data_IF_212722225011
#
_entry.id   IF_212722225011
#
_cell.length_a   1.000
_cell.length_b   1.000
_cell.length_c   1.000
_cell.angle_alpha   90.00
_cell.angle_beta   90.00
_cell.angle_gamma   90.00
#
_symmetry.space_group_name_H-M   'P 1'
#
loop_
_entity.id
_entity.type
_entity.pdbx_description
1 polymer ?
#
# COMPACT_ATOMS: atom_id res chain seq x y z
N UNK A 1 -4.77 10.40 3.45
CA UNK A 1 -4.52 9.78 4.87
C UNK A 1 -3.40 9.84 5.45
N UNK A 2 -2.54 10.90 5.84
CA UNK A 2 -0.87 10.51 6.40
C UNK A 2 -0.63 9.40 7.34
N UNK A 3 0.12 9.20 7.32
CA UNK A 3 0.93 8.20 8.17
C UNK A 3 0.53 8.13 9.32
N UNK A 4 0.52 9.08 10.41
CA UNK A 4 0.18 9.58 11.22
C UNK A 4 -0.99 9.45 11.61
N UNK A 5 -2.17 9.13 11.25
CA UNK A 5 -3.58 9.26 11.05
C UNK A 5 -3.66 7.62 10.52
N UNK A 6 -2.59 6.60 9.84
CA UNK A 6 -3.09 5.34 10.06
C UNK A 6 -2.72 4.69 10.99
N UNK A 7 -1.65 4.85 11.37
CA UNK A 7 -0.50 4.58 12.54
C UNK A 7 -1.33 4.47 13.56
N UNK A 8 -2.48 5.50 14.08
CA UNK A 8 -3.47 5.87 14.89
C UNK A 8 -4.85 4.70 14.90
N UNK A 9 -5.28 4.82 13.56
CA UNK A 9 -6.00 3.86 13.21
C UNK A 9 -6.07 2.36 13.61
N UNK A 10 -4.69 2.23 12.96
CA UNK A 10 -4.14 0.38 13.10
C UNK A 10 -4.45 0.20 15.24
N UNK A 11 -3.62 1.28 15.82
CA UNK A 11 -3.94 1.26 16.70
C UNK A 11 -5.67 1.14 17.88
N UNK A 12 -6.46 1.97 16.85
CA UNK A 12 -8.08 2.21 17.96
C UNK A 12 -8.63 0.79 16.63
N UNK A 13 -8.21 0.00 15.90
CA UNK A 13 -9.23 -0.87 15.38
C UNK A 13 -8.77 -1.96 16.03
N UNK A 14 -7.69 -2.04 16.10
CA UNK A 14 -7.13 -3.23 17.25
C UNK A 14 -7.38 -3.51 18.98
N UNK A 15 -8.03 -2.14 18.82
CA UNK A 15 -8.41 -1.86 20.44
C UNK A 15 -7.27 -2.05 21.29
N UNK A 16 -6.18 -1.26 20.89
CA UNK A 16 -4.69 -1.23 21.65
C UNK A 16 -4.65 0.12 22.31
N UNK A 17 -3.95 -0.01 23.33
CA UNK A 17 -3.13 1.25 24.20
C UNK A 17 -2.08 1.47 23.49
N UNK A 18 -1.36 2.71 24.13
CA UNK A 18 -0.26 3.10 22.88
C UNK A 18 1.20 2.00 23.87
N UNK A 19 1.24 1.65 24.79
CA UNK A 19 2.21 0.64 25.31
C UNK A 19 1.53 -0.61 24.62
N UNK A 20 0.80 -0.91 24.76
CA UNK A 20 0.53 -2.34 23.86
C UNK A 20 0.78 -2.15 22.25
N UNK A 21 0.59 -1.26 21.84
CA UNK A 21 0.99 -0.72 20.27
C UNK A 21 2.41 -0.93 20.43
N UNK A 22 3.21 -0.19 21.18
CA UNK A 22 4.69 -0.63 21.28
C UNK A 22 5.27 -1.71 21.08
N UNK A 23 4.65 -2.64 22.57
CA UNK A 23 4.91 -4.39 22.60
C UNK A 23 4.80 -4.81 21.44
N UNK A 24 3.29 -4.54 20.75
CA UNK A 24 3.16 -5.45 19.04
C UNK A 24 4.16 -5.37 18.69
N UNK A 25 4.16 -3.52 18.07
CA UNK A 25 5.27 -3.08 16.85
C UNK A 25 6.76 -3.60 17.43
N UNK A 26 7.42 -3.48 18.49
CA UNK A 26 8.39 -4.03 19.81
C UNK A 26 9.44 -2.20 19.72
N UNK A 27 8.12 -1.22 19.28
CA UNK A 27 9.06 0.17 19.18
C UNK A 27 8.60 1.02 20.57
N UNK A 28 9.90 1.88 20.96
CA UNK A 28 9.62 2.46 22.26
C UNK A 28 8.35 3.26 22.18
N UNK A 29 7.52 3.31 23.49
CA UNK A 29 6.53 4.27 23.68
C UNK A 29 6.19 5.70 23.33
N UNK A 30 7.77 6.40 23.17
CA UNK A 30 7.69 7.15 22.97
C UNK A 30 7.76 7.75 21.52
N UNK A 31 8.03 6.73 20.72
CA UNK A 31 7.84 6.77 19.72
C UNK A 31 6.62 6.84 19.55
N UNK A 32 6.32 5.78 19.80
CA UNK A 32 4.67 5.36 19.25
C UNK A 32 3.32 6.76 19.65
N UNK A 33 3.93 7.63 20.62
CA UNK A 33 3.25 8.91 20.44
C UNK A 33 3.94 9.59 19.53
N UNK A 34 4.90 10.17 19.03
CA UNK A 34 5.88 11.11 18.54
C UNK A 34 5.17 10.61 17.01
N UNK A 35 4.40 9.25 16.80
CA UNK A 35 4.15 8.81 15.46
C UNK A 35 2.71 9.51 15.27
N UNK A 36 2.12 9.01 16.08
CA UNK A 36 0.25 9.16 16.07
C UNK A 36 0.36 10.60 16.52
N UNK A 37 1.13 11.63 16.98
CA UNK A 37 1.32 13.53 17.00
C UNK A 37 1.84 14.11 15.29
N UNK A 38 2.53 12.81 14.98
CA UNK A 38 3.07 13.10 13.80
C UNK A 38 4.10 14.33 13.67
N UNK A 39 5.11 14.03 14.73
CA UNK A 39 6.27 14.89 15.33
C UNK A 39 7.17 13.95 15.15
N UNK A 40 7.22 12.78 14.05
CA UNK A 40 8.39 11.68 13.86
C UNK A 40 7.69 11.31 12.47
N UNK A 41 8.58 10.65 11.52
CA UNK A 41 8.43 9.72 10.56
C UNK A 41 9.22 8.65 11.22
N UNK A 42 8.66 6.88 10.83
CA UNK A 42 9.35 6.04 11.34
C UNK A 42 10.84 5.79 10.04
N UNK A 43 11.55 4.85 10.69
CA UNK A 43 12.58 4.41 9.75
C UNK A 43 12.15 3.46 8.48
N UNK A 44 12.40 2.67 7.80
CA UNK A 44 12.50 1.68 7.12
C UNK A 44 12.52 0.33 7.30
N UNK A 45 13.09 0.37 8.71
CA UNK A 45 12.86 -1.26 9.98
C UNK A 45 11.93 -1.10 10.29
N UNK A 46 11.50 0.46 11.28
CA UNK A 46 9.95 0.31 11.75
C UNK A 46 9.15 0.27 10.90
N UNK A 47 8.82 0.92 10.13
CA UNK A 47 8.21 0.29 8.86
C UNK A 47 7.34 -1.17 8.52
N UNK A 48 8.50 -1.68 7.90
CA UNK A 48 8.61 -3.24 7.92
C UNK A 48 7.55 -3.74 9.32
N UNK A 49 8.20 -3.42 10.11
CA UNK A 49 8.05 -4.13 11.20
C UNK A 49 6.29 -3.80 12.05
N UNK A 50 5.73 -2.58 11.50
CA UNK A 50 4.86 -2.57 11.39
C UNK A 50 4.18 -3.10 10.32
N UNK A 51 4.29 -3.21 9.28
CA UNK A 51 3.58 -3.87 8.04
C UNK A 51 3.90 -5.12 8.40
N UNK A 52 4.60 -5.93 9.12
CA UNK A 52 4.39 -6.99 9.24
C UNK A 52 3.68 -7.59 10.57
N UNK A 53 3.97 -6.60 11.55
CA UNK A 53 2.83 -6.84 12.94
C UNK A 53 1.29 -6.96 12.93
N UNK A 54 0.80 -6.11 11.83
CA UNK A 54 -0.06 -5.73 11.19
C UNK A 54 -1.23 -6.22 9.89
N UNK A 55 -0.33 -7.09 9.26
CA UNK A 55 -0.72 -7.43 8.18
C UNK A 55 -0.69 -6.60 6.93
N UNK A 56 -0.24 -5.09 7.18
CA UNK A 56 -0.77 -4.33 6.08
C UNK A 56 0.79 -3.86 5.13
N UNK A 57 0.40 -3.38 4.20
CA UNK A 57 1.68 -3.22 3.01
C UNK A 57 2.34 -1.81 3.67
N UNK A 58 3.71 -1.80 3.70
CA UNK A 58 4.44 -0.38 3.44
C UNK A 58 3.74 0.73 2.42
N UNK A 59 3.56 0.44 1.37
CA UNK A 59 2.67 1.71 0.68
C UNK A 59 1.28 2.08 1.05
N UNK A 60 0.49 1.70 1.67
CA UNK A 60 -0.46 1.72 2.75
C UNK A 60 0.08 2.53 3.63
N UNK A 61 0.63 2.52 4.32
CA UNK A 61 1.09 3.06 5.81
C UNK A 61 1.62 4.19 5.61
N UNK A 62 2.30 4.84 4.03
CA UNK A 62 2.89 5.63 3.76
C UNK A 62 2.86 7.00 3.06
N UNK A 63 2.07 6.20 1.68
CA UNK A 63 0.85 6.67 0.84
C UNK A 63 0.07 7.45 1.55
N UNK A 64 -0.25 8.96 0.70
CA UNK A 64 -1.33 9.33 0.69
C UNK A 64 -2.50 9.03 -0.36
N UNK A 65 -4.09 9.77 -0.17
CA UNK A 65 -4.71 8.90 -1.64
C UNK A 65 -4.20 10.04 -2.28
N UNK A 66 -4.27 8.96 -3.50
CA UNK A 66 -3.94 9.79 -4.84
C UNK A 66 -2.34 9.67 -5.32
N UNK A 67 -1.50 9.52 -4.05
CA UNK A 67 0.18 10.19 -4.32
C UNK A 67 0.32 9.22 -4.81
N UNK A 68 -0.10 7.78 -5.19
CA UNK A 68 0.69 6.30 -5.80
C UNK A 68 -0.50 5.51 -6.73
N UNK A 69 -1.62 6.42 -6.62
CA UNK A 69 -2.45 5.65 -7.59
C UNK A 69 -1.97 5.38 -9.24
N UNK A 70 -2.55 4.82 -10.17
CA UNK A 70 -2.26 5.23 -11.58
C UNK A 70 -3.42 5.92 -11.87
N UNK A 71 -2.39 6.58 -12.76
CA UNK A 71 -3.47 7.65 -13.57
C UNK A 71 -4.94 7.44 -13.88
N UNK A 72 -5.72 9.10 -13.23
CA UNK A 72 -7.38 8.57 -13.61
C UNK A 72 -7.85 7.82 -13.90
N UNK A 73 -7.48 7.51 -15.54
CA UNK A 73 -7.72 6.65 -16.47
C UNK A 73 -8.02 4.82 -16.31
N UNK A 74 -6.48 4.98 -15.87
CA UNK A 74 -6.18 3.80 -15.76
C UNK A 74 -6.99 2.56 -14.11
N UNK A 75 -6.93 3.69 -13.33
CA UNK A 75 -7.84 3.78 -12.55
C UNK A 75 -9.55 3.30 -12.49
N UNK A 76 -10.09 4.20 -13.50
CA UNK A 76 -11.36 4.17 -13.96
C UNK A 76 -11.71 3.03 -14.46
N UNK A 77 -10.55 2.70 -15.63
CA UNK A 77 -10.99 1.20 -16.30
C UNK A 77 -10.69 -0.13 -15.45
N UNK A 78 -10.01 0.20 -14.41
CA UNK A 78 -10.03 -1.17 -13.51
C UNK A 78 -11.03 -1.65 -12.42
N UNK A 79 -12.13 -0.44 -12.23
CA UNK A 79 -12.94 -0.46 -11.60
C UNK A 79 -13.85 -0.40 -12.45
N UNK A 80 -14.05 -0.46 -13.91
CA UNK A 80 -15.31 -0.69 -14.76
C UNK A 80 -14.89 -2.33 -15.09
N UNK A 81 -13.23 -2.94 -15.45
CA UNK A 81 -13.54 -4.62 -15.37
C UNK A 81 -13.70 -4.82 -14.32
N UNK A 82 -13.64 -4.47 -12.75
CA UNK A 82 -14.38 -5.06 -11.52
C UNK A 82 -15.85 -5.78 -11.49
N UNK A 83 -16.43 -4.60 -12.13
CA UNK A 83 -18.06 -5.23 -12.61
C UNK A 83 -18.46 -6.28 -13.37
N UNK A 84 -17.50 -6.39 -14.50
CA UNK A 84 -18.01 -7.38 -15.43
C UNK A 84 -17.76 -8.59 -14.62
N UNK A 85 -18.31 -9.50 -15.84
CA UNK A 85 -18.37 -11.11 -15.63
C UNK A 85 -17.55 -11.31 -15.41
N UNK A 86 -17.17 -12.54 -14.92
CA UNK A 86 -15.64 -13.52 -14.53
C UNK A 86 -15.49 -13.95 -16.44
N UNK A 87 -16.03 -14.47 -17.30
CA UNK A 87 -15.34 -14.76 -18.13
C UNK A 87 -15.11 -13.41 -18.97
N UNK A 88 -15.34 -12.33 -18.88
CA UNK A 88 -15.37 -10.78 -19.45
C UNK A 88 -13.55 -10.79 -18.81
N UNK A 89 -13.79 -10.58 -17.43
CA UNK A 89 -12.30 -10.66 -16.48
C UNK A 89 -11.57 -11.20 -17.25
N UNK A 90 -11.52 -12.46 -17.68
CA UNK A 90 -10.59 -13.48 -18.08
C UNK A 90 -9.96 -13.17 -19.46
N UNK A 91 -10.80 -12.69 -19.99
CA UNK A 91 -10.28 -11.61 -21.69
C UNK A 91 -9.55 -11.15 -21.88
N UNK A 92 -9.94 -9.70 -20.78
CA UNK A 92 -8.98 -8.71 -20.39
C UNK A 92 -7.81 -9.18 -20.13
N UNK A 93 -7.76 -9.56 -19.11
CA UNK A 93 -6.56 -10.31 -18.49
C UNK A 93 -5.67 -10.57 -19.44
N UNK A 94 -6.14 -11.46 -20.70
CA UNK A 94 -5.40 -12.06 -21.29
C UNK A 94 -4.94 -11.01 -22.25
N UNK A 95 -5.35 -10.71 -22.53
CA UNK A 95 -5.27 -9.04 -23.47
C UNK A 95 -4.07 -8.30 -22.57
N UNK A 96 -4.34 -7.69 -21.54
CA UNK A 96 -3.03 -7.20 -21.14
C UNK A 96 -1.73 -8.12 -20.90
N UNK A 97 -2.10 -9.72 -20.93
CA UNK A 97 -0.52 -9.80 -20.92
C UNK A 97 -0.43 -9.83 -22.47
N UNK A 98 -0.79 -10.24 -23.13
CA UNK A 98 -0.12 -9.78 -24.74
C UNK A 98 0.55 -8.92 -24.82
N UNK A 99 -0.11 -7.47 -24.31
CA UNK A 99 0.19 -6.13 -24.36
C UNK A 99 1.51 -5.66 -23.41
N UNK A 100 2.04 -6.59 -21.96
CA UNK A 100 3.10 -6.49 -21.43
C UNK A 100 3.74 -7.35 -22.28
N UNK A 101 3.58 -8.76 -22.89
CA UNK A 101 4.37 -9.06 -23.14
C UNK A 101 5.19 -8.43 -24.20
N UNK A 102 4.56 -7.59 -25.74
CA UNK A 102 4.92 -7.42 -26.71
C UNK A 102 5.54 -5.64 -25.95
N UNK A 103 5.40 -5.45 -25.15
CA UNK A 103 6.10 -3.84 -24.69
C UNK A 103 7.33 -4.44 -23.72
N UNK A 104 7.62 -5.36 -23.25
CA UNK A 104 8.70 -6.08 -22.73
C UNK A 104 9.62 -6.69 -24.20
N UNK A 105 8.94 -7.43 -25.11
CA UNK A 105 10.11 -7.38 -26.15
C UNK A 105 10.57 -6.40 -26.98
N UNK A 106 9.47 -5.16 -27.08
CA UNK A 106 9.82 -4.07 -27.74
C UNK A 106 11.20 -3.29 -27.29
N UNK A 107 11.20 -3.61 -25.65
CA UNK A 107 12.34 -3.05 -24.61
C UNK A 107 13.52 -3.52 -24.67
N UNK A 108 13.48 -4.68 -25.25
CA UNK A 108 15.11 -5.65 -25.31
C UNK A 108 15.23 -5.52 -26.73
N UNK A 109 14.50 -5.56 -27.60
CA UNK A 109 14.92 -4.94 -28.80
C UNK A 109 15.49 -3.87 -29.67
N UNK A 110 14.74 -2.90 -28.76
CA UNK A 110 15.57 -1.61 -28.73
C UNK A 110 16.38 -1.25 -27.69
N UNK A 111 17.33 -2.09 -27.06
CA UNK A 111 18.70 -2.23 -26.09
C UNK A 111 19.76 -2.54 -26.81
N UNK A 112 19.63 -3.38 -27.69
CA UNK A 112 20.37 -4.40 -28.71
C UNK A 112 21.30 -2.94 -29.74
#
# INVERSE_FOLDING_TARGET
MSFSARFLQLRKENGLTQPQMAEKTGIHISQVRRYESGEALPSMDILKRIAVAFSVTTDWLVFEEGEREPQDELKLKFEAIKQMDEDEQKAVLSILDAMILKDQAKKLIGRA
#
